data_IF_770395365285
#
_entry.id   IF_770395365285
#
_cell.length_a   1.000
_cell.length_b   1.000
_cell.length_c   1.000
_cell.angle_alpha   90.00
_cell.angle_beta   90.00
_cell.angle_gamma   90.00
#
_symmetry.space_group_name_H-M   'P 1'
#
loop_
_entity.id
_entity.type
_entity.pdbx_description
1 polymer ?
#
# COMPACT_ATOMS: atom_id res chain seq x y z
N UNK A 1 24.24 25.37 -6.48
CA UNK A 1 24.09 23.63 -6.32
C UNK A 1 23.44 23.90 -4.87
N UNK A 2 21.66 23.76 -4.37
CA UNK A 2 21.06 24.32 -3.60
C UNK A 2 21.40 23.19 -2.64
N UNK A 3 21.60 22.71 -1.46
CA UNK A 3 22.01 21.45 -0.77
C UNK A 3 20.06 21.41 -0.31
N UNK A 4 19.51 20.90 -0.96
CA UNK A 4 17.91 20.17 -0.19
C UNK A 4 18.96 19.78 0.97
N UNK A 5 17.88 19.23 1.99
CA UNK A 5 18.12 18.83 3.08
C UNK A 5 17.82 17.45 2.75
N UNK A 6 18.32 16.12 3.47
CA UNK A 6 17.67 14.50 3.84
C UNK A 6 16.55 14.63 2.76
N UNK A 7 15.88 13.65 2.28
CA UNK A 7 15.23 13.28 1.77
C UNK A 7 14.00 13.05 2.32
N UNK A 8 12.82 13.21 2.40
CA UNK A 8 11.68 12.56 3.23
C UNK A 8 10.46 12.31 2.32
N UNK A 9 10.41 10.79 2.82
CA UNK A 9 8.50 10.21 2.15
C UNK A 9 7.65 9.97 3.14
N UNK A 10 6.65 11.05 2.14
CA UNK A 10 5.52 10.91 2.91
C UNK A 10 4.52 9.64 1.91
N UNK A 11 3.70 8.87 3.30
CA UNK A 11 3.09 7.70 2.45
C UNK A 11 1.90 8.05 2.59
N UNK A 12 0.88 8.45 2.29
CA UNK A 12 -0.56 8.48 2.66
C UNK A 12 -1.16 7.31 2.32
N UNK A 13 -1.80 6.47 3.25
CA UNK A 13 -3.22 5.25 3.27
C UNK A 13 -4.53 5.89 3.77
N UNK A 14 -5.25 4.52 3.06
CA UNK A 14 -6.51 5.36 3.75
C UNK A 14 -6.78 4.35 5.09
N UNK A 15 -6.72 3.48 5.75
CA UNK A 15 -6.86 3.03 6.95
C UNK A 15 -5.82 2.06 7.56
N UNK A 16 -5.89 1.92 8.90
CA UNK A 16 -5.09 1.75 10.26
C UNK A 16 -3.87 0.17 9.90
N UNK A 17 -5.39 -0.65 8.90
CA UNK A 17 -4.56 -1.93 8.70
C UNK A 17 -3.53 -1.65 7.66
N UNK A 18 -3.43 -1.03 6.67
CA UNK A 18 -2.64 -0.68 5.67
C UNK A 18 -1.23 0.15 6.62
N UNK A 19 -1.62 0.89 7.18
CA UNK A 19 -0.24 2.04 8.51
C UNK A 19 0.04 0.82 9.22
N UNK A 20 -0.29 -0.56 9.25
CA UNK A 20 0.34 -0.99 10.72
C UNK A 20 0.79 -2.57 9.58
N UNK A 21 0.31 -2.64 8.38
CA UNK A 21 1.65 -3.55 7.15
C UNK A 21 2.33 -2.91 6.82
N UNK A 22 2.55 -1.39 6.69
CA UNK A 22 3.30 -0.88 6.02
C UNK A 22 4.53 -0.29 7.20
N UNK A 23 4.40 -0.20 8.33
CA UNK A 23 5.30 -0.16 9.65
C UNK A 23 6.31 -1.42 9.40
N UNK A 24 5.94 -2.61 8.95
CA UNK A 24 6.90 -3.73 9.27
C UNK A 24 7.46 -3.77 7.87
N UNK A 25 6.79 -3.62 6.50
CA UNK A 25 7.15 -4.41 5.30
C UNK A 25 8.06 -2.78 4.49
N UNK A 26 7.62 -1.55 4.56
CA UNK A 26 8.68 -0.92 4.14
C UNK A 26 9.84 -0.62 4.84
N UNK A 27 10.36 -0.74 5.98
CA UNK A 27 11.52 -1.09 6.20
C UNK A 27 12.75 -2.17 5.65
N UNK A 28 11.79 -3.21 5.61
CA UNK A 28 12.58 -4.24 4.56
C UNK A 28 12.45 -3.89 3.14
N UNK A 29 11.77 -2.90 2.52
CA UNK A 29 11.62 -2.96 1.13
C UNK A 29 12.93 -1.58 1.11
N UNK A 30 13.12 -0.70 2.37
CA UNK A 30 13.88 0.43 2.36
C UNK A 30 15.70 -0.33 2.34
N UNK A 31 15.52 -1.24 3.40
CA UNK A 31 16.84 -2.35 3.64
C UNK A 31 17.69 -0.88 4.64
N UNK A 32 18.99 -1.25 3.86
CA UNK A 32 20.14 -0.69 4.70
C UNK A 32 19.81 1.04 4.17
N UNK A 33 19.58 1.54 3.30
CA UNK A 33 18.94 2.78 2.82
C UNK A 33 18.65 3.92 4.44
N UNK A 34 19.49 5.08 4.63
CA UNK A 34 18.97 6.19 5.30
C UNK A 34 17.89 7.14 5.08
N UNK A 35 16.47 6.66 4.49
CA UNK A 35 15.56 7.20 3.94
C UNK A 35 14.72 7.31 5.22
N UNK A 36 14.27 9.00 5.85
CA UNK A 36 13.44 8.69 6.35
C UNK A 36 12.00 8.98 5.80
N UNK A 37 11.22 8.83 6.58
CA UNK A 37 9.39 8.33 5.87
C UNK A 37 8.65 8.63 6.82
N UNK A 38 7.58 8.90 6.54
CA UNK A 38 6.12 9.17 7.50
C UNK A 38 5.20 8.34 7.19
N UNK A 39 4.46 7.10 7.60
CA UNK A 39 2.99 6.97 7.06
C UNK A 39 1.70 7.99 7.95
N UNK A 40 1.09 8.53 6.72
CA UNK A 40 -0.15 9.16 7.24
C UNK A 40 -1.33 8.57 7.03
N UNK A 41 -1.89 7.77 8.61
CA UNK A 41 -3.20 7.19 8.03
C UNK A 41 -4.47 8.06 8.66
N UNK A 42 -5.53 8.17 7.01
CA UNK A 42 -6.88 8.54 6.85
C UNK A 42 -7.88 8.30 7.68
N UNK A 43 -8.01 6.95 8.07
CA UNK A 43 -9.12 6.55 8.84
C UNK A 43 -10.11 6.57 7.55
N UNK A 44 -10.06 6.70 6.29
CA UNK A 44 -10.92 5.98 5.27
C UNK A 44 -10.89 6.33 4.00
N UNK A 45 -11.11 6.02 2.37
CA UNK A 45 -10.86 6.43 1.50
C UNK A 45 -11.49 7.86 1.12
N UNK A 46 -12.77 8.12 1.85
CA UNK A 46 -13.56 9.39 1.49
C UNK A 46 -12.37 10.14 2.28
N UNK A 47 -11.94 9.93 3.58
CA UNK A 47 -11.11 11.28 4.00
C UNK A 47 -9.94 11.57 3.31
N UNK A 48 -9.07 9.86 2.66
CA UNK A 48 -8.13 10.29 2.33
C UNK A 48 -8.18 11.14 1.08
N UNK A 49 -9.27 11.15 -0.10
CA UNK A 49 -9.54 11.62 -0.78
C UNK A 49 -9.88 13.29 -0.86
N UNK A 50 -10.87 13.57 0.38
CA UNK A 50 -11.24 14.98 1.05
C UNK A 50 -10.34 15.58 0.85
N UNK A 51 -8.83 15.03 1.96
CA UNK A 51 -8.13 15.55 2.38
C UNK A 51 -6.43 15.86 1.90
N UNK A 52 -6.09 14.96 0.69
CA UNK A 52 -5.19 15.02 -0.20
C UNK A 52 -4.99 16.17 -0.75
N UNK A 53 -5.93 16.64 -1.07
CA UNK A 53 -5.59 18.26 -1.92
C UNK A 53 -4.80 19.08 -1.44
N UNK A 54 -5.42 19.04 0.31
CA UNK A 54 -4.48 20.50 1.10
C UNK A 54 -3.29 19.54 1.81
N UNK A 55 -3.25 18.82 1.51
CA UNK A 55 -1.72 17.86 2.43
C UNK A 55 -0.96 18.26 0.66
N UNK A 56 -1.06 17.58 -0.35
CA UNK A 56 -0.08 18.02 -1.79
C UNK A 56 -0.05 19.77 -1.84
N UNK A 57 -0.77 20.45 -1.54
CA UNK A 57 -0.74 21.65 -1.54
C UNK A 57 0.34 22.31 -0.28
N UNK A 58 0.48 21.61 0.89
CA UNK A 58 1.27 22.00 1.61
C UNK A 58 2.96 21.49 1.52
N UNK A 59 2.68 20.54 0.87
CA UNK A 59 4.56 19.86 0.22
C UNK A 59 4.73 20.41 -1.26
N UNK A 60 3.71 21.34 -1.71
CA UNK A 60 4.40 22.15 -2.92
C UNK A 60 4.79 23.32 -2.43
N UNK A 61 4.60 24.02 -1.28
CA UNK A 61 4.92 25.03 -1.09
C UNK A 61 6.53 24.50 -0.08
N UNK A 62 6.89 23.43 0.16
CA UNK A 62 8.00 22.90 0.56
C UNK A 62 9.13 22.43 -0.05
N UNK A 63 8.67 22.16 -1.19
CA UNK A 63 9.30 21.42 -2.09
C UNK A 63 10.53 22.33 -2.08
N UNK A 64 10.28 23.75 -2.79
CA UNK A 64 11.44 24.57 -3.01
C UNK A 64 12.59 24.49 -2.46
N UNK A 65 12.59 23.89 -1.03
CA UNK A 65 13.23 24.15 0.51
C UNK A 65 13.36 22.75 1.00
N UNK A 66 12.98 21.68 0.36
CA UNK A 66 13.29 19.90 1.02
C UNK A 66 12.88 19.07 0.14
N UNK A 67 13.76 18.39 -0.26
CA UNK A 67 13.43 17.09 -1.19
C UNK A 67 12.62 16.02 -0.79
N UNK A 68 11.25 16.41 -1.16
CA UNK A 68 10.05 16.08 -0.75
C UNK A 68 9.08 14.77 -1.23
N UNK A 69 8.99 13.70 -1.43
CA UNK A 69 8.43 12.70 -1.77
C UNK A 69 7.82 12.00 -1.45
N UNK A 70 5.98 11.84 -2.31
CA UNK A 70 4.78 11.61 -1.52
C UNK A 70 4.72 10.04 -2.20
N UNK A 71 4.01 9.41 -1.59
CA UNK A 71 3.53 7.86 -1.89
C UNK A 71 1.75 8.16 -1.78
N UNK A 72 1.12 7.94 -2.41
CA UNK A 72 -0.30 7.87 -2.46
C UNK A 72 -0.91 6.41 -2.34
N UNK A 73 -1.39 5.26 -1.38
CA UNK A 73 -1.47 4.03 -1.44
C UNK A 73 -3.29 3.95 -1.11
N UNK A 74 -3.87 3.64 -2.14
CA UNK A 74 -5.58 3.64 -1.72
C UNK A 74 -6.10 2.15 -2.08
N UNK A 75 -7.12 1.26 -1.54
CA UNK A 75 -7.84 0.17 -2.15
C UNK A 75 -8.40 0.28 -3.27
N UNK A 76 -9.01 -0.91 -4.10
CA UNK A 76 -9.36 -0.33 -5.23
C UNK A 76 -11.25 -0.19 -4.98
N UNK A 77 -11.18 -1.12 -4.43
CA UNK A 77 -12.65 -1.81 -3.56
C UNK A 77 -13.59 -1.86 -4.67
N UNK A 78 -14.74 -1.37 -5.12
CA UNK A 78 -15.41 -1.65 -6.09
C UNK A 78 -15.37 -0.24 -7.28
N UNK A 79 -14.59 0.45 -7.23
CA UNK A 79 -14.07 1.27 -8.12
C UNK A 79 -13.74 1.12 -9.48
N UNK A 80 -14.05 1.80 -10.41
CA UNK A 80 -13.17 2.10 -11.65
C UNK A 80 -11.64 2.58 -11.15
N UNK A 81 -10.67 1.13 -11.82
CA UNK A 81 -9.20 1.57 -11.20
C UNK A 81 -8.55 2.68 -12.44
N UNK A 82 -8.83 2.58 -13.27
CA UNK A 82 -8.71 3.99 -14.35
C UNK A 82 -9.11 5.39 -13.67
N UNK A 83 -10.35 5.28 -13.38
CA UNK A 83 -11.06 6.87 -12.86
C UNK A 83 -10.15 7.08 -11.98
N UNK A 84 -10.18 6.21 -10.91
CA UNK A 84 -9.49 6.47 -9.39
C UNK A 84 -8.24 6.87 -9.72
N UNK A 85 -7.40 6.12 -10.61
CA UNK A 85 -5.84 6.56 -10.93
C UNK A 85 -6.11 7.89 -11.43
N UNK A 86 -6.97 8.26 -12.44
CA UNK A 86 -7.30 9.59 -13.16
C UNK A 86 -7.39 10.85 -11.55
N UNK A 87 -8.43 10.34 -11.02
CA UNK A 87 -8.49 11.39 -9.83
C UNK A 87 -7.23 11.63 -8.77
N UNK A 88 -6.45 10.60 -8.69
CA UNK A 88 -5.45 11.04 -7.73
C UNK A 88 -4.27 11.59 -8.58
N UNK A 89 -4.25 11.17 -10.56
CA UNK A 89 -3.17 12.08 -10.60
C UNK A 89 -3.58 13.74 -10.89
N UNK A 90 -5.10 13.92 -11.05
CA UNK A 90 -5.68 15.26 -11.32
C UNK A 90 -5.44 15.97 -10.04
N UNK A 91 -5.91 15.19 -8.84
CA UNK A 91 -5.24 16.10 -7.40
C UNK A 91 -3.54 16.41 -7.65
N UNK A 92 -3.24 15.93 -7.88
CA UNK A 92 -1.49 15.89 -7.49
C UNK A 92 -1.42 17.31 -9.08
N UNK A 93 -1.68 16.80 -10.06
CA UNK A 93 -1.54 17.91 -10.71
C UNK A 93 -2.14 19.30 -10.65
N UNK A 94 -3.39 19.44 -10.19
CA UNK A 94 -4.03 20.97 -9.42
C UNK A 94 -2.87 21.40 -8.93
N UNK A 95 -2.20 21.00 -8.08
CA UNK A 95 -1.06 21.75 -7.20
C UNK A 95 0.27 21.42 -7.56
N UNK A 96 0.47 21.29 -8.43
CA UNK A 96 1.55 21.28 -10.03
C UNK A 96 2.61 20.39 -9.37
N UNK A 97 2.16 19.52 -8.63
CA UNK A 97 3.11 18.34 -8.34
C UNK A 97 3.36 16.93 -9.33
N UNK A 98 4.85 17.05 -9.82
CA UNK A 98 4.42 15.88 -10.88
C UNK A 98 4.66 14.69 -10.32
N UNK A 99 3.78 14.10 -11.26
CA UNK A 99 3.71 12.06 -10.62
C UNK A 99 4.70 11.30 -12.01
N UNK A 100 5.20 9.80 -11.21
CA UNK A 100 5.74 9.04 -11.91
C UNK A 100 4.89 8.64 -13.07
N UNK A 101 3.27 9.10 -13.50
CA UNK A 101 2.93 8.93 -14.50
C UNK A 101 2.92 10.13 -15.95
N UNK A 102 3.41 11.62 -15.14
CA UNK A 102 3.57 12.36 -15.68
C UNK A 102 4.17 13.09 -15.25
N UNK A 103 5.50 12.89 -15.72
CA UNK A 103 6.87 13.67 -15.07
C UNK A 103 7.06 14.69 -15.40
N UNK A 104 7.76 15.62 -15.27
CA UNK A 104 8.05 16.62 -16.00
C UNK A 104 9.41 16.68 -17.17
N UNK A 105 9.56 17.32 -17.96
CA UNK A 105 9.98 16.78 -19.36
C UNK A 105 11.39 16.36 -19.26
N UNK A 106 12.21 16.65 -18.51
CA UNK A 106 13.12 16.35 -17.80
C UNK A 106 13.72 14.67 -17.25
N UNK A 107 12.15 13.90 -16.73
CA UNK A 107 11.77 13.39 -16.48
C UNK A 107 11.98 13.39 -14.65
N UNK A 108 11.71 13.59 -14.02
CA UNK A 108 11.48 14.20 -12.70
C UNK A 108 10.31 14.14 -12.08
N UNK A 109 9.82 13.30 -11.06
CA UNK A 109 8.62 13.65 -10.32
C UNK A 109 8.38 13.62 -8.68
N UNK A 110 7.56 13.78 -8.25
CA UNK A 110 7.39 14.06 -6.63
C UNK A 110 6.35 13.01 -6.43
N UNK A 111 5.24 12.85 -7.09
CA UNK A 111 4.11 12.03 -6.79
C UNK A 111 4.25 10.63 -7.24
N UNK A 112 4.07 9.49 -6.34
CA UNK A 112 3.74 7.80 -6.88
C UNK A 112 2.48 7.51 -6.29
N UNK A 113 1.23 7.69 -7.25
CA UNK A 113 0.24 7.27 -6.51
C UNK A 113 -0.27 5.50 -7.57
N UNK A 114 -0.06 4.82 -6.28
CA UNK A 114 -0.66 3.20 -6.38
C UNK A 114 -2.32 3.20 -5.80
N UNK A 115 -2.81 1.91 -6.37
CA UNK A 115 -4.07 1.44 -6.50
C UNK A 115 -3.96 0.13 -5.97
N UNK A 116 -4.31 -0.35 -4.71
CA UNK A 116 -4.20 -2.18 -4.30
C UNK A 116 -5.52 -2.38 -4.95
N UNK A 117 -5.05 -3.09 -5.84
CA UNK A 117 -6.62 -4.26 -6.51
C UNK A 117 -6.92 -4.84 -5.44
N UNK A 118 -8.48 -4.84 -5.71
CA UNK A 118 -9.25 -5.21 -4.87
C UNK A 118 -9.04 -4.58 -3.30
N UNK A 119 -8.52 -4.71 -2.44
CA UNK A 119 -8.01 -4.67 -1.15
C UNK A 119 -6.75 -4.82 -0.54
N UNK A 120 -6.32 -4.28 0.40
CA UNK A 120 -4.88 -4.58 1.64
C UNK A 120 -5.05 -6.58 1.85
N UNK A 121 -5.83 -7.31 2.07
CA UNK A 121 -5.69 -8.74 1.92
C UNK A 121 -5.35 -9.60 0.65
N UNK A 122 -5.39 -8.48 -0.48
CA UNK A 122 -5.18 -9.43 -1.88
C UNK A 122 -3.42 -9.54 -1.60
N UNK A 123 -2.89 -8.49 -1.05
CA UNK A 123 -1.44 -8.76 -0.53
C UNK A 123 -0.98 -9.92 -0.06
N UNK A 124 -1.90 -10.33 1.43
CA UNK A 124 -1.92 -10.69 2.61
C UNK A 124 -1.93 -12.62 1.44
N UNK A 125 -2.70 -12.66 0.33
CA UNK A 125 -3.09 -13.85 -0.24
C UNK A 125 -1.37 -13.91 -1.73
N UNK A 126 -0.85 -12.85 -1.76
CA UNK A 126 -0.06 -12.82 -2.79
C UNK A 126 1.59 -13.55 -1.69
N UNK A 127 1.30 -13.64 -0.56
CA UNK A 127 2.53 -14.38 0.47
C UNK A 127 1.83 -15.39 1.33
N UNK A 128 1.19 -16.48 1.03
CA UNK A 128 0.58 -17.60 1.61
C UNK A 128 1.88 -18.41 2.41
N UNK A 129 3.16 -18.27 2.20
CA UNK A 129 3.67 -18.78 3.24
C UNK A 129 3.84 -17.68 4.34
N UNK A 130 3.99 -16.44 4.39
CA UNK A 130 3.41 -15.91 5.78
C UNK A 130 2.25 -15.92 5.90
N UNK A 131 1.27 -16.29 5.48
CA UNK A 131 -0.16 -16.48 6.20
C UNK A 131 0.06 -17.67 6.98
N UNK A 132 0.90 -18.67 6.61
CA UNK A 132 1.01 -20.16 7.28
C UNK A 132 1.86 -19.90 8.24
N UNK A 133 3.05 -18.91 8.46
CA UNK A 133 3.27 -18.20 9.51
C UNK A 133 2.68 -17.94 10.44
N UNK A 134 2.40 -17.21 10.15
CA UNK A 134 1.55 -16.07 11.51
C UNK A 134 0.15 -17.20 11.98
N UNK A 135 -0.62 -17.77 10.77
CA UNK A 135 -1.18 -18.60 11.15
C UNK A 135 -1.36 -20.63 11.11
N UNK A 136 -0.43 -20.82 12.01
CA UNK A 136 0.11 -22.29 11.51
C UNK A 136 -1.26 -23.62 11.48
N UNK A 137 -2.26 -23.32 11.39
CA UNK A 137 -3.35 -24.51 10.62
C UNK A 137 -3.76 -23.81 9.51
N UNK A 138 -3.28 -22.81 8.56
CA UNK A 138 -3.42 -22.41 7.38
C UNK A 138 -2.58 -23.75 6.69
N UNK A 139 -3.03 -24.26 5.75
CA UNK A 139 -2.37 -25.28 4.98
C UNK A 139 -1.55 -24.59 3.69
N UNK A 140 -0.04 -24.77 3.56
CA UNK A 140 0.16 -24.59 2.65
C UNK A 140 -0.18 -24.85 1.21
N UNK A 141 -0.85 -25.82 1.42
CA UNK A 141 -1.56 -26.27 -0.03
C UNK A 141 -3.05 -25.19 -0.50
N UNK A 142 -3.21 -23.84 -0.16
CA UNK A 142 -3.73 -22.95 0.08
C UNK A 142 -3.20 -21.77 -0.78
N UNK A 143 -1.46 -22.25 -1.45
CA UNK A 143 -1.21 -21.46 -2.69
C UNK A 143 -1.54 -22.23 -3.73
N UNK A 144 -1.85 -23.26 -3.64
CA UNK A 144 -2.05 -24.11 -5.21
C UNK A 144 -3.34 -24.23 -5.26
N UNK A 145 -4.44 -23.71 -4.54
CA UNK A 145 -5.85 -23.40 -4.94
C UNK A 145 -6.03 -22.56 -6.18
N UNK A 146 -6.55 -22.84 -7.27
CA UNK A 146 -6.92 -21.76 -8.40
C UNK A 146 -7.77 -20.27 -7.90
N UNK A 147 -8.31 -20.29 -6.86
CA UNK A 147 -8.78 -19.05 -6.30
C UNK A 147 -7.63 -18.06 -6.21
N UNK A 148 -6.57 -18.42 -5.55
CA UNK A 148 -5.92 -18.07 -4.71
C UNK A 148 -4.42 -17.58 -5.93
N UNK A 149 -4.50 -18.20 -6.72
CA UNK A 149 -3.00 -18.29 -7.91
C UNK A 149 -3.05 -16.56 -8.21
N UNK A 150 -4.23 -15.78 -8.45
CA UNK A 150 -3.87 -14.18 -8.75
C UNK A 150 -4.55 -13.65 -7.55
N UNK A 151 -3.69 -13.03 -6.49
CA UNK A 151 -4.56 -12.45 -5.56
C UNK A 151 -5.19 -11.13 -5.84
N UNK A 152 -5.01 -10.39 -6.65
CA UNK A 152 -5.65 -9.33 -7.26
C UNK A 152 -6.66 -9.63 -8.47
N UNK A 153 -7.07 -10.97 -8.37
CA UNK A 153 -8.40 -11.40 -8.95
C UNK A 153 -8.92 -12.00 -8.28
N UNK A 154 -9.07 -12.41 -6.72
CA UNK A 154 -10.26 -13.10 -6.13
C UNK A 154 -11.00 -12.31 -5.96
N UNK A 155 -12.69 -12.84 -6.41
CA UNK A 155 -13.89 -12.76 -6.33
C UNK A 155 -14.83 -12.86 -4.98
N UNK A 156 -15.34 -11.92 -5.03
CA UNK A 156 -16.22 -11.71 -3.56
C UNK A 156 -15.85 -10.79 -2.55
N UNK A 157 -14.52 -10.62 -2.52
CA UNK A 157 -13.68 -9.83 -1.49
C UNK A 157 -12.38 -10.32 -0.82
N UNK A 158 -11.58 -9.63 -0.91
CA UNK A 158 -10.04 -10.40 -0.45
C UNK A 158 -10.91 -10.38 1.20
N UNK A 159 -10.61 -9.32 2.23
CA UNK A 159 -11.53 -9.47 3.22
C UNK A 159 -12.51 -10.73 3.78
N UNK A 160 -13.60 -10.50 3.05
CA UNK A 160 -13.71 -12.07 3.48
C UNK A 160 -13.45 -13.40 3.11
N UNK A 161 -12.96 -13.30 2.49
CA UNK A 161 -11.72 -14.37 1.73
C UNK A 161 -10.81 -14.84 2.75
N UNK A 162 -10.18 -13.65 3.55
CA UNK A 162 -9.14 -13.89 4.60
C UNK A 162 -9.86 -14.36 5.81
N UNK A 163 -11.19 -13.45 5.89
CA UNK A 163 -11.69 -14.12 6.88
C UNK A 163 -12.18 -15.90 7.18
N UNK A 164 -12.86 -15.87 5.87
CA UNK A 164 -13.12 -17.37 5.97
C UNK A 164 -12.24 -18.15 6.14
N UNK A 165 -10.89 -18.03 5.49
CA UNK A 165 -9.86 -18.66 5.70
C UNK A 165 -9.46 -18.77 7.09
N UNK A 166 -9.31 -18.13 7.69
CA UNK A 166 -9.19 -17.75 9.15
C UNK A 166 -10.01 -18.22 10.22
N UNK A 167 -11.13 -18.66 9.48
CA UNK A 167 -12.30 -19.01 10.77
C UNK A 167 -12.10 -20.53 10.52
N UNK A 168 -11.72 -21.31 9.41
CA UNK A 168 -11.55 -22.72 8.63
C UNK A 168 -10.32 -23.04 9.25
N UNK A 169 -9.37 -22.07 9.60
CA UNK A 169 -8.30 -22.42 10.66
C UNK A 169 -8.38 -22.28 12.40
N UNK A 170 -9.90 -22.29 12.38
CA UNK A 170 -10.10 -22.12 13.99
C UNK A 170 -9.77 -21.26 14.45
N UNK A 171 -9.26 -20.10 13.74
CA UNK A 171 -9.11 -18.68 14.28
C UNK A 171 -10.17 -17.64 14.31
N UNK A 172 -10.60 -16.89 15.15
CA UNK A 172 -11.64 -15.82 15.42
C UNK A 172 -13.00 -16.65 15.01
N UNK A 173 -13.41 -18.19 15.36
CA UNK A 173 -14.52 -18.44 15.37
C UNK A 173 -15.70 -17.81 16.12
N UNK A 174 -15.57 -17.21 17.24
CA UNK A 174 -16.52 -16.36 17.94
C UNK A 174 -16.88 -15.35 17.48
N UNK A 175 -16.32 -14.49 16.79
CA UNK A 175 -15.85 -13.21 16.43
C UNK A 175 -16.99 -12.29 15.34
N UNK A 176 -18.14 -11.68 15.51
CA UNK A 176 -18.50 -11.05 14.22
C UNK A 176 -17.74 -10.81 13.26
N UNK A 177 -16.27 -10.20 13.49
CA UNK A 177 -15.37 -8.97 12.81
C UNK A 177 -14.40 -9.64 13.30
N UNK A 178 -13.25 -9.42 12.14
CA UNK A 178 -12.10 -9.88 12.30
C UNK A 178 -11.05 -8.19 12.89
N UNK A 179 -10.09 -8.33 13.72
CA UNK A 179 -9.40 -7.38 14.12
C UNK A 179 -8.40 -7.13 13.24
N UNK A 180 -9.12 -6.07 12.27
CA UNK A 180 -8.10 -5.85 10.76
C UNK A 180 -6.81 -5.38 11.43
N UNK A 181 -6.52 -4.69 12.11
CA UNK A 181 -5.13 -3.71 12.22
C UNK A 181 -4.46 -5.09 12.91
N UNK A 182 -4.89 -6.06 13.79
CA UNK A 182 -4.39 -6.87 14.76
C UNK A 182 -3.51 -8.23 13.04
N UNK A 183 -4.71 -8.74 12.43
CA UNK A 183 -4.36 -9.69 11.66
C UNK A 183 -3.54 -8.66 10.84
N UNK A 184 -3.74 -7.91 9.88
CA UNK A 184 -2.42 -6.85 9.51
C UNK A 184 -1.16 -7.20 9.76
N UNK A 185 -0.95 -6.51 11.04
CA UNK A 185 0.13 -6.63 11.82
C UNK A 185 1.07 -8.19 11.89
N UNK A 186 0.06 -8.95 12.23
CA UNK A 186 0.83 -10.62 12.35
C UNK A 186 1.44 -11.50 11.47
N UNK A 187 0.17 -10.81 10.32
CA UNK A 187 0.77 -11.17 8.89
C UNK A 187 1.72 -10.42 8.20
N UNK A 188 2.10 -9.42 8.63
CA UNK A 188 3.46 -8.00 8.02
C UNK A 188 4.75 -8.44 8.43
N UNK A 189 4.39 -9.18 9.54
CA UNK A 189 5.52 -9.85 10.34
C UNK A 189 6.59 -11.11 9.48
N UNK A 190 6.02 -11.45 8.79
CA UNK A 190 6.56 -12.77 7.86
C UNK A 190 5.99 -12.58 6.22
N UNK A 191 5.40 -11.23 6.26
CA UNK A 191 5.63 -10.94 4.52
C UNK A 191 7.04 -10.41 3.86
N UNK A 192 7.75 -11.68 2.74
CA UNK A 192 8.78 -10.83 2.05
C UNK A 192 8.54 -10.32 1.01
N UNK A 193 9.31 -9.38 0.82
CA UNK A 193 8.70 -8.19 -0.31
C UNK A 193 8.99 -9.04 -1.53
N UNK A 194 10.04 -9.48 -1.83
CA UNK A 194 10.81 -10.12 -3.13
C UNK A 194 9.86 -11.46 -3.66
N UNK A 195 9.04 -12.32 -2.29
CA UNK A 195 8.07 -13.49 -2.84
C UNK A 195 6.86 -13.07 -3.23
N UNK A 196 6.18 -11.83 -2.93
CA UNK A 196 4.94 -11.73 -2.88
C UNK A 196 4.78 -11.41 -4.65
N UNK A 197 3.53 -12.23 -4.19
CA UNK A 197 3.30 -12.88 -5.94
C UNK A 197 2.13 -11.57 -6.35
N UNK A 198 1.77 -10.85 -5.61
CA UNK A 198 0.72 -9.81 -5.81
C UNK A 198 0.98 -8.87 -6.95
N UNK A 199 0.45 -8.94 -8.12
CA UNK A 199 0.97 -7.57 -8.89
C UNK A 199 1.08 -6.37 -8.48
N UNK A 200 -0.25 -6.28 -7.43
CA UNK A 200 -0.48 -4.57 -7.07
C UNK A 200 0.69 -3.82 -6.03
N UNK A 201 1.07 -5.36 -5.30
CA UNK A 201 2.19 -5.35 -4.16
C UNK A 201 3.30 -4.98 -4.71
N UNK A 202 3.76 -5.55 -5.67
CA UNK A 202 4.91 -5.43 -6.86
C UNK A 202 5.03 -4.08 -7.11
N UNK A 203 3.90 -3.30 -7.73
CA UNK A 203 3.47 -1.89 -8.21
C UNK A 203 4.14 -1.03 -7.34
N UNK A 204 3.73 -1.63 -6.26
CA UNK A 204 3.71 -0.71 -4.90
C UNK A 204 5.47 -0.42 -4.63
N UNK A 205 5.64 -2.31 -4.22
CA UNK A 205 7.37 -1.62 -4.05
C UNK A 205 8.04 -1.33 -5.52
N UNK A 206 8.08 -1.02 -6.60
CA UNK A 206 8.76 -0.57 -7.78
C UNK A 206 7.94 1.21 -7.35
N UNK A 207 7.13 1.36 -7.00
CA UNK A 207 6.94 2.75 -7.11
C UNK A 207 7.73 3.29 -5.68
N UNK A 208 7.91 2.21 -4.55
CA UNK A 208 8.29 3.08 -3.31
C UNK A 208 9.80 3.17 -3.59
N UNK A 209 10.23 2.47 -4.29
CA UNK A 209 11.97 2.13 -4.82
C UNK A 209 12.50 3.37 -5.62
N UNK A 210 11.35 3.71 -6.93
CA UNK A 210 11.25 5.22 -7.19
C UNK A 210 11.27 6.27 -6.59
N UNK A 211 11.25 6.28 -5.56
CA UNK A 211 11.42 7.32 -4.98
C UNK A 211 12.67 7.73 -3.72
N UNK A 212 13.38 6.47 -4.07
CA UNK A 212 14.41 6.58 -3.57
C UNK A 212 15.76 6.82 -4.20
N UNK A 213 15.18 7.11 -5.26
CA UNK A 213 16.29 7.62 -6.71
C UNK A 213 15.95 9.29 -6.68
#
# INVERSE_FOLDING_TARGET
MTAHGPRMIYIHVEEPSMEETLKIVVPRIIGDRDVPYRIIDHGSKQKLLRDLPKRLAGYARRIPREDLRILVLIDRDTDDCRRLKARLENIARNEQLPTKSSPTPDGRFRVVNRIVIEELEAWFFGDVPALCKAYDSIPASLADRREFRNPDAIAGGTWEKLRHVLQRAGYFTGTPSLPKCEVARRIAQYMEPRRNSSPSFRQFVIGLETLFN
#
